data_IF_647145465045
#
_entry.id   IF_647145465045
#
_cell.length_a   1.000
_cell.length_b   1.000
_cell.length_c   1.000
_cell.angle_alpha   90.00
_cell.angle_beta   90.00
_cell.angle_gamma   90.00
#
_symmetry.space_group_name_H-M   'P 1'
#
loop_
_entity.id
_entity.type
_entity.pdbx_description
1 polymer ?
#
# COMPACT_ATOMS: atom_id res chain seq x y z
N UNK A 1 -26.99 17.31 -7.73
CA UNK A 1 -26.28 16.36 -7.29
C UNK A 1 -25.36 15.54 -8.22
N UNK A 2 -24.34 16.51 -7.46
CA UNK A 2 -22.79 16.89 -8.22
C UNK A 2 -22.18 15.83 -7.42
N UNK A 3 -21.44 14.76 -7.80
CA UNK A 3 -20.39 14.08 -7.82
C UNK A 3 -18.95 14.60 -8.75
N UNK A 4 -18.41 15.23 -7.83
CA UNK A 4 -16.96 15.84 -8.75
C UNK A 4 -16.13 15.38 -7.10
N UNK A 5 -15.52 14.66 -7.39
CA UNK A 5 -14.04 14.77 -6.80
C UNK A 5 -13.18 14.01 -7.80
N UNK A 6 -12.72 14.96 -8.60
CA UNK A 6 -11.38 14.21 -9.24
C UNK A 6 -10.38 13.51 -8.78
N UNK A 7 -9.46 13.17 -9.54
CA UNK A 7 -8.23 12.63 -9.81
C UNK A 7 -8.01 11.83 -10.50
N UNK A 8 -7.11 12.80 -11.83
CA UNK A 8 -6.66 11.93 -12.49
C UNK A 8 -5.17 11.35 -12.06
N UNK A 9 -5.02 10.03 -11.26
CA UNK A 9 -3.92 9.38 -11.51
C UNK A 9 -3.11 9.11 -12.65
N UNK A 10 -2.58 9.52 -13.31
CA UNK A 10 -1.08 9.26 -14.10
C UNK A 10 -0.52 8.31 -13.15
N UNK A 11 0.98 8.05 -13.34
CA UNK A 11 1.48 6.97 -12.55
C UNK A 11 1.98 6.87 -11.32
N UNK A 12 1.88 8.45 -11.12
CA UNK A 12 2.41 8.31 -9.73
C UNK A 12 1.37 8.23 -8.20
N UNK A 13 -0.11 7.79 -8.10
CA UNK A 13 -0.47 7.39 -6.93
C UNK A 13 -0.37 8.47 -5.90
N UNK A 14 -1.63 8.34 -4.94
CA UNK A 14 -1.75 9.30 -3.89
C UNK A 14 -0.75 8.96 -2.93
N UNK A 15 -0.25 10.29 -1.78
CA UNK A 15 0.30 10.25 -0.40
C UNK A 15 -0.96 9.09 0.45
N UNK A 16 -0.37 8.17 1.11
CA UNK A 16 -1.22 7.05 1.86
C UNK A 16 -2.00 7.74 3.17
N UNK A 17 -1.68 8.97 3.15
CA UNK A 17 -2.22 9.57 4.32
C UNK A 17 -3.29 10.31 3.58
N UNK A 18 -3.86 10.50 2.17
CA UNK A 18 -4.85 11.09 1.80
C UNK A 18 -5.87 9.56 1.14
N UNK A 19 -5.38 8.38 1.96
CA UNK A 19 -6.98 7.83 1.63
C UNK A 19 -8.00 7.92 2.17
N UNK A 20 -8.88 7.65 2.08
CA UNK A 20 -10.40 7.38 2.89
C UNK A 20 -10.18 6.71 3.81
N UNK A 21 -11.29 6.70 4.87
CA UNK A 21 -11.43 5.40 5.66
C UNK A 21 -12.04 4.11 4.69
N UNK A 22 -12.01 2.91 5.18
CA UNK A 22 -12.31 1.73 4.15
C UNK A 22 -11.43 1.59 2.52
N UNK A 23 -10.47 2.70 2.07
CA UNK A 23 -10.30 2.33 1.06
C UNK A 23 -9.38 1.05 0.92
N UNK A 24 -9.19 0.93 -0.16
CA UNK A 24 -7.70 -0.58 -0.60
C UNK A 24 -7.18 0.25 -1.39
N UNK A 25 -5.56 0.14 -1.35
CA UNK A 25 -4.71 0.65 -2.06
C UNK A 25 -3.55 -0.42 -2.37
N UNK A 26 -2.95 -0.25 -3.67
CA UNK A 26 -1.53 -0.83 -3.25
C UNK A 26 -0.65 -0.42 -3.10
N UNK A 27 0.73 -0.52 -2.36
CA UNK A 27 1.93 0.32 -2.40
C UNK A 27 2.98 0.40 -3.87
N UNK A 28 2.71 2.08 -4.06
CA UNK A 28 4.41 2.13 -4.97
C UNK A 28 5.08 2.54 -4.34
N UNK A 29 5.57 3.05 -3.36
CA UNK A 29 6.65 3.99 -2.54
C UNK A 29 6.73 3.60 -1.37
N UNK A 30 7.31 3.05 -0.46
CA UNK A 30 7.41 2.85 0.83
C UNK A 30 8.73 3.24 1.54
N UNK A 31 9.25 4.63 1.51
CA UNK A 31 10.68 5.37 2.02
C UNK A 31 10.57 5.06 3.40
N UNK A 32 10.42 4.50 4.83
CA UNK A 32 10.93 4.16 5.62
C UNK A 32 12.29 2.85 6.26
N UNK A 33 11.70 2.22 5.17
CA UNK A 33 12.79 0.71 6.09
C UNK A 33 12.70 0.26 4.87
N UNK A 34 14.09 -0.41 4.81
CA UNK A 34 14.47 -1.72 3.40
C UNK A 34 13.40 -2.59 3.78
N UNK A 35 13.23 -2.83 5.07
CA UNK A 35 12.40 -4.20 5.67
C UNK A 35 10.53 -4.05 5.40
N UNK A 36 10.53 -2.72 5.12
CA UNK A 36 9.28 -2.49 5.56
C UNK A 36 8.64 -3.11 4.48
N UNK A 37 7.15 -3.18 3.97
CA UNK A 37 6.00 -3.69 3.15
C UNK A 37 6.59 -2.96 1.73
N UNK A 38 7.16 -3.83 0.60
CA UNK A 38 7.37 -4.35 -0.74
C UNK A 38 6.02 -3.29 -1.60
N UNK A 39 6.55 -3.15 -2.95
CA UNK A 39 5.58 -2.37 -3.96
C UNK A 39 4.61 -3.73 -4.42
N UNK A 40 3.50 -3.27 -4.59
CA UNK A 40 2.61 -4.22 -4.95
C UNK A 40 2.44 -5.11 -4.09
N UNK A 41 2.48 -4.80 -2.48
CA UNK A 41 1.42 -5.57 -1.40
C UNK A 41 0.06 -4.47 -1.43
N UNK A 42 -1.20 -4.55 -0.78
CA UNK A 42 -2.31 -4.12 -0.66
C UNK A 42 -2.23 -3.65 0.94
N UNK A 43 -2.57 -2.46 1.21
CA UNK A 43 -3.00 -1.58 1.90
C UNK A 43 -4.73 -1.60 2.34
N UNK A 44 -5.30 -1.37 3.66
CA UNK A 44 -6.46 -1.17 3.42
C UNK A 44 -6.54 0.22 4.63
N UNK A 45 -6.71 1.44 4.49
CA UNK A 45 -7.34 2.90 5.45
C UNK A 45 -8.38 2.09 6.60
N UNK A 46 -7.80 2.34 7.73
CA UNK A 46 -9.03 2.82 8.82
C UNK A 46 -8.94 3.88 9.37
N UNK A 47 -9.39 4.88 10.31
CA UNK A 47 -10.00 5.43 10.71
C UNK A 47 -8.39 5.95 11.44
N UNK A 48 -7.83 5.04 12.42
CA UNK A 48 -6.93 5.61 13.10
C UNK A 48 -5.25 4.53 12.76
N UNK A 49 -5.73 4.05 11.27
CA UNK A 49 -4.91 3.18 11.01
C UNK A 49 -4.40 1.97 9.40
N UNK A 50 -3.39 2.46 9.10
CA UNK A 50 -3.23 1.41 7.87
C UNK A 50 -2.35 -0.04 7.92
N UNK A 51 -3.37 -0.95 7.49
CA UNK A 51 -3.32 -2.31 7.58
C UNK A 51 -2.79 -2.80 6.45
N UNK A 52 -1.67 -3.48 6.58
CA UNK A 52 -1.18 -4.56 5.38
C UNK A 52 -2.05 -6.07 5.21
N UNK A 53 -2.89 -6.25 3.93
CA UNK A 53 -3.40 -7.33 3.98
C UNK A 53 -2.72 -8.91 3.16
N UNK A 54 -2.84 -9.92 3.79
CA UNK A 54 -2.44 -10.66 3.38
C UNK A 54 -0.59 -11.02 3.65
N UNK A 55 -0.62 -10.78 5.05
CA UNK A 55 0.68 -11.11 5.76
C UNK A 55 0.27 -11.63 7.45
N UNK A 56 1.12 -12.40 8.12
CA UNK A 56 0.80 -13.49 8.80
C UNK A 56 0.45 -12.90 10.16
N UNK A 57 0.69 -11.70 10.46
CA UNK A 57 0.26 -10.84 11.75
C UNK A 57 0.03 -9.57 10.84
N UNK A 58 -0.91 -8.98 10.74
CA UNK A 58 -1.61 -7.56 9.95
C UNK A 58 -0.82 -6.35 10.11
N UNK A 59 0.36 -6.21 9.87
CA UNK A 59 1.06 -5.04 10.44
C UNK A 59 0.14 -3.69 10.08
N UNK A 60 -0.15 -3.28 11.15
CA UNK A 60 -1.02 -1.86 11.53
C UNK A 60 -0.01 -0.80 11.84
N UNK A 61 0.09 0.58 11.00
CA UNK A 61 0.75 1.54 11.37
C UNK A 61 -0.39 2.51 11.32
N UNK A 62 -0.21 2.77 12.66
CA UNK A 62 -1.04 3.74 13.04
C UNK A 62 -0.29 5.72 13.58
N UNK A 63 0.92 5.27 12.80
CA UNK A 63 1.57 6.41 13.08
C UNK A 63 1.86 7.34 11.94
N UNK A 64 1.38 6.64 10.28
CA UNK A 64 1.41 7.19 9.13
C UNK A 64 0.49 8.23 9.26
N UNK A 65 -0.97 8.30 9.88
CA UNK A 65 -1.77 9.00 10.05
C UNK A 65 -2.25 10.06 10.94
N UNK A 66 -1.05 10.13 11.41
CA UNK A 66 -0.79 11.36 12.89
C UNK A 66 0.63 12.26 12.34
N UNK A 67 1.61 11.56 11.68
CA UNK A 67 2.71 12.25 10.83
C UNK A 67 2.63 11.50 9.38
N UNK A 68 2.23 12.83 8.48
CA UNK A 68 1.77 12.17 7.30
C UNK A 68 3.70 12.80 6.97
N UNK A 69 3.98 11.54 5.99
CA UNK A 69 4.91 11.33 5.48
C UNK A 69 4.92 11.47 3.90
N UNK A 70 5.05 12.39 2.90
CA UNK A 70 5.33 12.50 1.40
C UNK A 70 6.27 11.31 0.90
N UNK A 71 6.71 10.58 1.55
CA UNK A 71 7.63 9.55 0.64
C UNK A 71 6.54 8.13 0.62
N UNK A 72 5.34 8.09 0.87
CA UNK A 72 4.58 7.02 0.96
C UNK A 72 3.70 7.04 0.03
N UNK A 73 3.62 6.09 -0.73
CA UNK A 73 2.44 6.50 -1.77
C UNK A 73 1.69 5.33 -2.19
N UNK A 74 0.41 5.43 -2.89
CA UNK A 74 -0.36 4.23 -3.09
C UNK A 74 -1.26 4.18 -4.38
N UNK A 75 -1.74 3.58 -5.45
CA UNK A 75 -2.65 3.55 -5.73
C UNK A 75 -3.85 3.03 -5.75
N UNK A 76 -5.18 3.91 -5.46
CA UNK A 76 -5.72 3.03 -4.62
C UNK A 76 -7.16 2.20 -5.98
N UNK A 77 -6.96 1.17 -5.16
CA UNK A 77 -7.77 -0.03 -6.08
C UNK A 77 -9.49 0.32 -6.24
N UNK A 78 -9.45 0.13 -7.44
CA UNK A 78 -11.03 0.08 -8.02
C UNK A 78 -11.09 -1.40 -8.12
N UNK A 79 -12.90 -1.71 -7.84
CA UNK A 79 -13.69 -2.73 -8.48
C UNK A 79 -12.85 -3.70 -9.50
N UNK A 80 -12.27 -4.96 -9.60
CA UNK A 80 -11.46 -6.00 -10.90
C UNK A 80 -10.34 -5.22 -11.08
N UNK A 81 -10.07 -3.93 -10.15
CA UNK A 81 -8.38 -4.20 -10.74
C UNK A 81 -7.28 -5.07 -10.43
N UNK A 82 -5.78 -5.50 -11.16
CA UNK A 82 -5.34 -6.81 -11.17
C UNK A 82 -4.28 -5.65 -10.16
N UNK A 83 -3.92 -6.14 -9.44
CA UNK A 83 -2.42 -5.93 -8.32
C UNK A 83 -1.27 -6.65 -8.91
N UNK A 84 -0.21 -6.27 -9.38
CA UNK A 84 0.85 -6.89 -9.64
C UNK A 84 2.05 -7.26 -8.43
N UNK A 85 2.13 -8.65 -7.62
CA UNK A 85 2.57 -8.68 -6.33
C UNK A 85 4.21 -9.49 -7.03
N UNK A 86 4.80 -8.23 -6.66
CA UNK A 86 6.42 -8.51 -6.75
C UNK A 86 6.51 -9.48 -5.53
N UNK A 87 7.20 -10.79 -5.71
CA UNK A 87 7.54 -11.45 -4.42
C UNK A 87 9.33 -11.25 -4.38
N UNK A 88 9.55 -10.66 -3.68
CA UNK A 88 11.34 -10.52 -3.02
C UNK A 88 11.67 -12.46 -3.77
N UNK A 89 12.76 -12.13 -4.01
CA UNK A 89 13.20 -13.56 -5.10
C UNK A 89 13.07 -14.45 -4.06
N UNK A 90 12.38 -15.73 -4.32
CA UNK A 90 12.63 -16.52 -3.96
C UNK A 90 14.04 -17.67 -3.75
N UNK A 91 14.81 -17.43 -2.44
CA UNK A 91 15.94 -17.68 -2.41
C UNK A 91 16.26 -19.63 -2.88
N UNK A 92 16.37 -19.73 -3.82
CA UNK A 92 16.80 -21.01 -4.22
C UNK A 92 17.51 -21.86 -3.47
N UNK A 93 17.42 -22.27 -2.57
CA UNK A 93 17.52 -22.95 -1.44
C UNK A 93 18.46 -24.33 -3.06
N UNK A 94 19.70 -23.87 -2.98
CA UNK A 94 20.67 -24.57 -3.32
C UNK A 94 20.85 -25.97 -2.26
N UNK A 95 19.92 -26.80 -2.64
CA UNK A 95 20.33 -28.45 -2.01
C UNK A 95 22.05 -29.44 -2.44
N UNK A 96 23.03 -28.56 -1.71
CA UNK A 96 23.73 -29.88 -1.40
C UNK A 96 23.22 -30.95 -1.14
N UNK A 97 23.47 -32.28 -2.06
CA UNK A 97 23.53 -33.29 -1.61
C UNK A 97 24.48 -34.34 -2.58
#
# INVERSE_FOLDING_TARGET
MACRVVDELGPEGIPIFKMRDGELGEILAWNDDPDGPYRGKVVQRYVDAIVILGEHSAKAFSTLLREPKEGYRVRILKPRDTIQIMRPDCERSDGDA
#
